data_IF_855043715922
#
_entry.id   IF_855043715922
#
_cell.length_a   1.000
_cell.length_b   1.000
_cell.length_c   1.000
_cell.angle_alpha   90.00
_cell.angle_beta   90.00
_cell.angle_gamma   90.00
#
_symmetry.space_group_name_H-M   'P 1'
#
loop_
_entity.id
_entity.type
_entity.pdbx_description
1 polymer ?
#
# COMPACT_ATOMS: atom_id res chain seq x y z
N UNK A 1 3.97 -9.09 -6.83
CA UNK A 1 4.33 -9.01 -6.36
C UNK A 1 3.44 -9.98 -5.40
N UNK A 2 4.14 -11.03 -4.58
CA UNK A 2 2.94 -11.72 -3.50
C UNK A 2 2.35 -10.89 -2.47
N UNK A 3 1.44 -11.23 -1.97
CA UNK A 3 0.27 -10.81 -0.90
C UNK A 3 1.45 -10.21 0.31
N UNK A 4 2.44 -11.03 0.86
CA UNK A 4 3.33 -11.39 2.18
C UNK A 4 4.33 -10.09 1.68
N UNK A 5 4.98 -10.18 0.37
CA UNK A 5 5.95 -9.51 -0.03
C UNK A 5 5.46 -7.78 -0.37
N UNK A 6 4.30 -7.38 -0.27
CA UNK A 6 3.45 -6.04 -0.41
C UNK A 6 3.53 -6.26 1.14
N UNK A 7 2.71 -6.42 2.14
CA UNK A 7 2.70 -6.38 3.95
C UNK A 7 3.96 -5.99 4.48
N UNK A 8 5.21 -6.56 3.97
CA UNK A 8 6.71 -6.69 4.34
C UNK A 8 7.33 -5.10 3.96
N UNK A 9 6.79 -4.59 2.67
CA UNK A 9 7.23 -3.52 2.34
C UNK A 9 6.90 -2.44 3.04
N UNK A 10 5.04 -2.52 3.06
CA UNK A 10 4.11 -1.76 3.61
C UNK A 10 4.42 -1.78 4.94
N UNK A 11 5.09 -2.46 5.76
CA UNK A 11 5.69 -2.54 7.27
C UNK A 11 6.64 -1.80 7.05
N UNK A 12 7.61 -2.15 6.46
CA UNK A 12 9.13 -1.12 6.37
C UNK A 12 8.79 0.23 6.34
N UNK A 13 8.26 0.48 4.74
CA UNK A 13 7.82 1.75 5.10
C UNK A 13 6.64 2.58 6.45
N UNK A 14 5.82 1.94 7.11
CA UNK A 14 4.97 2.72 7.78
C UNK A 14 5.23 1.91 8.92
N UNK A 15 5.86 1.17 9.36
CA UNK A 15 6.12 0.43 10.55
C UNK A 15 4.69 -0.94 10.94
N UNK A 16 4.86 -2.10 11.49
CA UNK A 16 4.14 -2.71 11.46
C UNK A 16 2.35 -2.64 12.29
N UNK A 17 2.81 -1.57 13.30
CA UNK A 17 1.69 -0.91 13.99
C UNK A 17 0.45 -0.10 12.84
N UNK A 18 1.29 0.88 12.02
CA UNK A 18 0.52 1.64 11.51
C UNK A 18 -0.15 1.24 9.78
N UNK A 19 0.38 0.24 9.13
CA UNK A 19 0.63 -0.16 7.88
C UNK A 19 -1.03 -1.51 7.99
N UNK A 20 -1.09 -1.85 9.27
CA UNK A 20 -2.47 -2.31 9.07
C UNK A 20 -3.54 -0.82 9.06
N UNK A 21 -3.33 -0.03 9.86
CA UNK A 21 -4.48 1.12 10.23
C UNK A 21 -4.27 1.64 8.32
N UNK A 22 -3.24 1.72 7.81
CA UNK A 22 -3.32 2.82 6.77
C UNK A 22 -3.93 2.23 5.70
N UNK A 23 -3.62 0.55 5.87
CA UNK A 23 -4.57 -0.29 4.56
C UNK A 23 -6.21 -0.08 4.74
N UNK A 24 -6.52 0.04 6.22
CA UNK A 24 -8.22 -0.16 6.14
C UNK A 24 -8.77 1.04 6.45
N UNK A 25 -7.89 2.29 6.66
CA UNK A 25 -8.42 3.64 6.81
C UNK A 25 -8.37 4.94 5.88
N UNK A 26 -6.78 4.72 5.06
CA UNK A 26 -6.52 5.59 3.96
C UNK A 26 -6.91 4.93 2.31
N UNK A 27 -7.87 6.16 1.79
CA UNK A 27 -8.06 5.92 0.69
C UNK A 27 -7.36 6.27 -0.79
N UNK A 28 -6.95 5.45 -1.56
CA UNK A 28 -6.31 6.20 -2.71
C UNK A 28 -6.58 6.45 -3.92
N UNK A 29 -6.44 7.81 -4.34
CA UNK A 29 -7.19 8.29 -6.00
C UNK A 29 -6.55 7.18 -6.52
N UNK A 30 -5.44 6.88 -6.97
CA UNK A 30 -4.86 6.16 -7.80
C UNK A 30 -5.85 4.65 -8.14
N UNK A 31 -6.26 3.95 -6.78
CA UNK A 31 -7.34 2.96 -6.69
C UNK A 31 -8.38 3.28 -7.16
N UNK A 32 -9.35 4.54 -7.17
CA UNK A 32 -10.97 4.84 -7.77
C UNK A 32 -11.18 5.73 -6.01
N UNK A 33 -10.32 5.92 -5.40
CA UNK A 33 -10.66 6.17 -4.06
C UNK A 33 -11.01 5.23 -2.85
N UNK A 34 -10.44 4.05 -3.08
CA UNK A 34 -10.23 2.73 -2.37
C UNK A 34 -9.43 2.42 -1.56
N UNK A 35 -9.33 1.85 -0.44
CA UNK A 35 -8.38 1.75 0.54
C UNK A 35 -7.77 0.33 0.09
N UNK A 36 -7.05 -0.10 0.64
CA UNK A 36 -5.84 -1.19 0.18
C UNK A 36 -6.90 -2.39 0.67
N UNK A 37 -7.47 -2.59 1.53
CA UNK A 37 -7.87 -3.78 1.94
C UNK A 37 -9.20 -3.79 0.90
N UNK A 38 -9.55 -2.90 0.77
CA UNK A 38 -11.18 -2.85 -0.46
C UNK A 38 -10.29 -3.18 -1.94
N UNK A 39 -8.77 -2.47 -2.27
CA UNK A 39 -8.29 -2.70 -3.79
C UNK A 39 -8.43 -4.24 -3.71
N UNK A 40 -7.59 -4.79 -2.33
CA UNK A 40 -6.97 -6.47 -2.27
C UNK A 40 -8.73 -7.04 -2.81
N UNK A 41 -9.65 -6.85 -1.71
CA UNK A 41 -10.84 -7.16 -1.88
C UNK A 41 -11.47 -7.31 -3.14
N UNK A 42 -11.13 -6.23 -4.36
CA UNK A 42 -11.82 -5.95 -5.86
C UNK A 42 -10.51 -6.98 -6.50
N UNK A 43 -10.13 -7.44 -5.90
CA UNK A 43 -8.92 -8.05 -6.74
C UNK A 43 -7.90 -7.25 -6.99
N UNK A 44 -7.69 -6.02 -7.35
CA UNK A 44 -6.51 -5.44 -8.01
C UNK A 44 -5.21 -5.91 -7.22
N UNK A 45 -4.24 -5.69 -8.80
CA UNK A 45 -2.88 -6.75 -8.03
C UNK A 45 -1.97 -5.57 -7.08
N UNK A 46 -1.63 -6.33 -5.99
CA UNK A 46 -0.39 -6.20 -4.92
C UNK A 46 0.35 -4.87 -5.76
N UNK A 47 0.91 -4.71 -7.19
CA UNK A 47 2.07 -4.42 -7.30
C UNK A 47 1.42 -2.67 -7.93
N UNK A 48 0.07 -3.13 -8.15
CA UNK A 48 -0.83 -1.72 -8.68
C UNK A 48 -0.80 -1.00 -7.50
N UNK A 49 -1.61 -1.62 -6.88
CA UNK A 49 -1.45 -0.86 -5.14
C UNK A 49 -0.28 -0.64 -4.75
N UNK A 50 0.69 -1.01 -4.72
CA UNK A 50 1.96 -0.60 -4.31
C UNK A 50 2.69 0.57 -4.88
N UNK A 51 2.32 0.35 -6.19
CA UNK A 51 2.48 1.89 -7.33
C UNK A 51 1.74 2.79 -6.44
N UNK A 52 0.48 3.09 -6.38
CA UNK A 52 -0.05 4.07 -5.84
C UNK A 52 -0.06 4.44 -4.20
N UNK A 53 1.18 3.52 -3.63
CA UNK A 53 1.69 3.56 -2.13
C UNK A 53 2.26 4.76 -2.21
N UNK A 54 3.25 4.36 -3.03
CA UNK A 54 4.71 5.37 -3.49
C UNK A 54 4.12 6.48 -3.94
N UNK A 55 3.20 6.84 -4.93
CA UNK A 55 2.73 8.27 -5.46
C UNK A 55 2.21 8.58 -4.35
N UNK A 56 1.36 8.34 -3.55
CA UNK A 56 0.72 8.79 -2.43
C UNK A 56 1.60 9.46 -1.40
N UNK A 57 2.85 8.50 -1.12
CA UNK A 57 3.60 9.01 -0.26
C UNK A 57 5.39 8.71 -0.74
N UNK A 58 5.65 9.89 -1.20
CA UNK A 58 7.11 9.41 -1.77
C UNK A 58 8.33 9.78 -0.99
N UNK A 59 7.81 10.76 0.19
CA UNK A 59 8.80 10.99 1.27
C UNK A 59 9.00 9.63 2.47
N UNK A 60 7.99 8.72 2.61
CA UNK A 60 7.69 7.87 3.16
C UNK A 60 8.43 6.47 2.64
N UNK A 61 8.16 6.48 1.72
CA UNK A 61 8.63 5.60 1.00
C UNK A 61 10.31 5.25 0.57
N UNK A 62 11.04 4.89 0.93
CA UNK A 62 12.53 4.84 0.47
C UNK A 62 12.72 4.35 -0.81
N UNK A 63 13.99 4.80 -1.40
CA UNK A 63 13.74 4.17 -3.00
C UNK A 63 14.25 2.78 -3.05
N UNK A 64 14.87 2.43 -2.36
CA UNK A 64 15.22 1.09 -2.03
C UNK A 64 13.72 -0.12 -2.11
N UNK A 65 12.42 0.68 -1.96
CA UNK A 65 11.43 -0.12 -2.05
C UNK A 65 10.14 -0.15 -2.91
N UNK A 66 10.76 1.39 -3.63
CA UNK A 66 9.72 2.05 -5.00
C UNK A 66 9.78 0.87 -5.86
#
# INVERSE_FOLDING_TARGET
>A
MRLTDFWGRLEQAFGAAYARSIAADHAFAELGDRTIDEAIAHGVETITIWRAVVAAYPDRVPSRLR
#
